data_IF_580135140200
#
_entry.id   IF_580135140200
#
_cell.length_a   1.000
_cell.length_b   1.000
_cell.length_c   1.000
_cell.angle_alpha   90.00
_cell.angle_beta   90.00
_cell.angle_gamma   90.00
#
_symmetry.space_group_name_H-M   'P 1'
#
loop_
_entity.id
_entity.type
_entity.pdbx_description
1 polymer ?
#
# COMPACT_ATOMS: atom_id res chain seq x y z
N UNK A 1 -78.32 17.40 -20.62
CA UNK A 1 -76.44 17.13 -19.45
C UNK A 1 -75.61 15.78 -20.23
N UNK A 2 -74.31 16.25 -20.95
CA UNK A 2 -73.40 15.39 -20.96
C UNK A 2 -72.44 16.18 -21.09
N UNK A 3 -71.32 16.46 -20.44
CA UNK A 3 -70.23 16.83 -20.47
C UNK A 3 -69.41 15.99 -20.38
N UNK A 4 -68.48 15.72 -21.17
CA UNK A 4 -67.24 14.78 -21.45
C UNK A 4 -66.24 15.83 -20.93
N UNK A 5 -65.42 14.75 -19.88
CA UNK A 5 -63.85 15.50 -19.31
C UNK A 5 -62.50 14.26 -19.24
N UNK A 6 -61.88 14.19 -20.16
CA UNK A 6 -61.15 13.63 -20.65
C UNK A 6 -59.65 14.22 -19.29
N UNK A 7 -58.89 13.00 -18.66
CA UNK A 7 -57.97 13.26 -17.56
C UNK A 7 -56.84 12.93 -18.30
N UNK A 8 -56.06 14.03 -18.47
CA UNK A 8 -54.44 13.94 -19.04
C UNK A 8 -53.79 13.86 -17.83
N UNK A 9 -53.48 12.19 -17.92
CA UNK A 9 -51.99 12.65 -16.74
C UNK A 9 -50.45 12.76 -16.76
N UNK A 10 -49.97 13.88 -16.21
CA UNK A 10 -48.35 14.52 -17.02
C UNK A 10 -47.74 13.09 -15.68
N UNK A 11 -46.89 12.64 -16.31
CA UNK A 11 -45.32 11.89 -15.82
C UNK A 11 -44.34 12.88 -16.07
N UNK A 12 -44.00 13.51 -14.77
CA UNK A 12 -42.96 14.20 -14.35
C UNK A 12 -41.76 13.17 -13.74
N UNK A 13 -40.94 12.90 -14.90
CA UNK A 13 -39.40 12.26 -14.89
C UNK A 13 -38.59 13.48 -13.85
N UNK A 14 -38.41 12.88 -12.29
CA UNK A 14 -36.67 13.67 -11.68
C UNK A 14 -36.05 13.04 -11.98
N UNK A 15 -35.35 14.10 -12.63
CA UNK A 15 -33.65 12.99 -13.02
C UNK A 15 -33.19 13.69 -11.40
N UNK A 16 -32.79 12.89 -10.92
CA UNK A 16 -31.53 13.38 -9.38
C UNK A 16 -30.63 13.65 -9.76
N UNK A 17 -30.26 14.03 -10.29
CA UNK A 17 -28.66 14.52 -10.83
C UNK A 17 -27.78 14.17 -9.24
N UNK A 18 -27.14 13.40 -8.48
CA UNK A 18 -26.38 13.02 -7.74
C UNK A 18 -25.16 13.76 -8.21
N UNK A 19 -25.50 14.69 -7.25
CA UNK A 19 -24.04 15.14 -7.13
C UNK A 19 -22.78 14.44 -5.69
N UNK A 20 -21.89 14.47 -6.54
CA UNK A 20 -20.46 13.54 -6.16
C UNK A 20 -20.22 14.27 -4.90
N UNK A 21 -20.84 14.60 -3.70
CA UNK A 21 -19.93 15.58 -2.75
C UNK A 21 -18.58 15.10 -2.47
N UNK A 22 -17.79 16.34 -3.01
CA UNK A 22 -16.42 16.15 -2.54
C UNK A 22 -16.41 16.52 -1.08
N UNK A 23 -16.27 15.45 -0.38
CA UNK A 23 -16.13 15.44 0.69
C UNK A 23 -15.03 16.39 1.53
N UNK A 24 -15.36 17.26 2.36
CA UNK A 24 -14.11 18.26 2.18
C UNK A 24 -13.05 17.72 3.41
N UNK A 25 -11.70 17.75 2.97
CA UNK A 25 -10.64 17.30 3.86
C UNK A 25 -10.90 17.67 5.23
N UNK A 26 -10.98 16.87 6.43
CA UNK A 26 -10.64 18.20 7.89
C UNK A 26 -9.12 17.86 8.05
N UNK A 27 -8.92 18.83 9.20
CA UNK A 27 -7.37 19.25 8.75
C UNK A 27 -6.42 18.20 9.45
N UNK A 28 -6.69 17.01 10.23
CA UNK A 28 -6.25 15.92 10.23
C UNK A 28 -6.28 14.44 9.86
N UNK A 29 -6.78 14.65 8.48
CA UNK A 29 -6.89 13.33 7.30
C UNK A 29 -5.83 13.56 6.29
N UNK A 30 -5.27 12.23 6.23
CA UNK A 30 -4.36 11.73 5.22
C UNK A 30 -5.30 12.78 3.77
N UNK A 31 -4.29 13.67 3.25
CA UNK A 31 -4.60 14.23 1.71
C UNK A 31 -4.15 13.44 1.29
N UNK A 32 -4.47 13.25 -0.35
CA UNK A 32 -3.70 12.67 -1.49
C UNK A 32 -1.99 12.97 -1.35
N UNK A 33 -1.86 13.95 -1.59
CA UNK A 33 0.10 14.01 -1.23
C UNK A 33 0.81 13.64 -0.17
N UNK A 34 0.21 13.07 0.97
CA UNK A 34 0.75 12.53 2.02
C UNK A 34 0.38 11.37 1.47
N UNK A 35 -0.66 10.50 1.03
CA UNK A 35 -1.27 9.12 1.02
C UNK A 35 0.01 8.79 -0.40
N UNK A 36 0.60 9.48 -1.14
CA UNK A 36 1.07 9.13 -2.29
C UNK A 36 2.29 9.31 -1.94
N UNK A 37 2.91 9.44 -0.92
CA UNK A 37 4.32 9.92 -0.24
C UNK A 37 4.44 8.66 0.69
N UNK A 38 3.37 8.54 1.25
CA UNK A 38 3.11 6.87 2.13
C UNK A 38 3.62 5.74 1.28
N UNK A 39 2.87 5.93 0.22
CA UNK A 39 2.95 4.54 -1.04
C UNK A 39 4.07 4.46 -1.51
N UNK A 40 4.74 5.60 -2.15
CA UNK A 40 5.93 5.25 -2.46
C UNK A 40 7.25 5.32 -0.75
N UNK A 41 7.32 5.39 -0.03
CA UNK A 41 8.02 4.81 0.85
C UNK A 41 7.84 3.36 1.06
N UNK A 42 6.38 2.95 1.69
CA UNK A 42 6.08 1.73 1.82
C UNK A 42 6.63 1.06 0.53
N UNK A 43 6.50 1.24 -0.89
CA UNK A 43 7.14 0.52 -2.01
C UNK A 43 8.66 0.70 -1.36
N UNK A 44 9.48 1.66 -1.44
CA UNK A 44 10.44 1.59 -1.08
C UNK A 44 11.48 0.91 -0.25
N UNK A 45 10.53 0.92 1.08
CA UNK A 45 10.72 -0.11 2.21
C UNK A 45 10.65 -1.72 1.85
N UNK A 46 9.86 -1.74 1.52
CA UNK A 46 9.23 -3.12 0.57
C UNK A 46 10.68 -3.69 0.13
N UNK A 47 10.91 -3.14 -1.25
CA UNK A 47 11.89 -3.71 -1.84
C UNK A 47 13.60 -3.72 -1.23
N UNK A 48 13.46 -2.66 -0.85
CA UNK A 48 14.91 -2.62 0.41
C UNK A 48 14.88 -4.10 0.97
N UNK A 49 13.79 -4.06 1.53
CA UNK A 49 13.56 -4.98 2.53
C UNK A 49 13.47 -6.72 2.10
N UNK A 50 13.02 -6.73 0.74
CA UNK A 50 12.83 -8.14 -0.02
C UNK A 50 14.60 -8.38 -0.93
N UNK A 51 15.04 -7.06 -0.91
CA UNK A 51 16.75 -7.32 -1.26
C UNK A 51 17.59 -7.41 -0.32
N UNK A 52 17.15 -7.20 0.91
CA UNK A 52 18.02 -8.33 1.96
C UNK A 52 18.59 -6.68 2.40
N UNK A 53 18.34 -5.53 2.32
CA UNK A 53 18.86 -4.68 2.74
C UNK A 53 19.10 -3.35 1.99
N UNK A 54 19.17 -1.99 2.78
CA UNK A 54 19.18 -0.90 2.17
C UNK A 54 19.68 -0.50 0.87
N UNK A 55 19.43 0.25 -0.36
CA UNK A 55 20.45 0.67 -1.18
C UNK A 55 21.49 1.01 -0.91
N UNK A 56 21.73 2.31 0.31
CA UNK A 56 22.68 2.91 0.98
C UNK A 56 23.59 1.94 2.08
N UNK A 57 23.43 0.68 1.98
CA UNK A 57 23.77 0.23 3.28
C UNK A 57 24.80 -1.56 1.93
N UNK A 58 24.72 -1.63 0.58
CA UNK A 58 25.16 -2.82 0.28
C UNK A 58 26.19 -2.70 0.35
N UNK A 59 27.43 -1.93 0.61
CA UNK A 59 28.83 -1.93 1.14
C UNK A 59 29.06 -2.75 2.36
N UNK A 60 28.27 -3.16 3.48
CA UNK A 60 28.40 -4.03 4.55
C UNK A 60 26.93 -5.07 4.52
N UNK A 61 26.81 -5.66 3.69
CA UNK A 61 26.02 -7.13 3.20
C UNK A 61 26.75 -8.48 2.91
N UNK A 62 26.51 -9.18 4.30
CA UNK A 62 27.15 -10.49 3.56
C UNK A 62 26.23 -11.39 2.71
N UNK A 63 27.21 -12.08 1.65
CA UNK A 63 26.29 -12.90 0.71
C UNK A 63 26.12 -14.40 1.43
N UNK A 64 26.55 -14.54 2.91
CA UNK A 64 25.92 -16.16 3.46
C UNK A 64 24.95 -16.42 3.08
N UNK A 65 24.80 -17.45 2.26
CA UNK A 65 23.48 -18.26 2.29
C UNK A 65 23.58 -19.36 2.76
N UNK A 66 22.27 -20.10 3.44
CA UNK A 66 21.95 -21.49 3.85
C UNK A 66 20.85 -21.85 3.05
N UNK A 67 20.67 -23.16 3.23
CA UNK A 67 18.90 -23.61 2.73
C UNK A 67 18.10 -23.85 4.01
N UNK A 68 16.74 -24.16 3.63
CA UNK A 68 16.43 -24.29 4.90
C UNK A 68 14.66 -24.52 4.33
N UNK A 69 13.93 -25.42 4.72
CA UNK A 69 12.89 -25.91 3.89
C UNK A 69 12.65 -25.83 2.44
N UNK A 70 13.13 -25.92 1.95
CA UNK A 70 13.51 -26.66 0.39
C UNK A 70 13.84 -24.79 -0.21
N UNK A 71 14.35 -24.04 0.17
CA UNK A 71 14.54 -22.67 0.01
C UNK A 71 15.76 -22.51 0.27
N UNK A 72 16.67 -21.59 -0.67
CA UNK A 72 17.73 -20.75 -0.76
C UNK A 72 17.01 -19.11 0.62
N UNK A 73 17.99 -19.02 1.34
CA UNK A 73 17.83 -18.00 1.88
C UNK A 73 19.43 -17.21 1.74
N UNK A 74 19.00 -15.82 2.34
CA UNK A 74 20.17 -15.03 2.41
C UNK A 74 20.19 -14.43 3.77
N UNK A 75 21.27 -13.95 4.71
CA UNK A 75 21.13 -13.25 5.87
C UNK A 75 20.90 -11.96 5.27
N UNK A 76 20.32 -10.74 6.05
CA UNK A 76 20.25 -9.66 6.00
C UNK A 76 21.32 -8.54 6.32
N UNK A 77 21.34 -7.66 5.88
CA UNK A 77 22.73 -6.94 6.27
C UNK A 77 22.14 -5.95 7.52
N UNK A 78 23.59 -5.35 8.27
CA UNK A 78 23.43 -5.31 9.54
C UNK A 78 22.61 -4.24 10.02
N UNK A 79 21.78 -3.47 9.55
CA UNK A 79 20.92 -2.50 9.06
C UNK A 79 19.39 -3.04 9.40
N UNK A 80 19.11 -4.17 8.73
CA UNK A 80 18.05 -5.18 8.95
C UNK A 80 18.45 -6.54 9.20
N UNK A 81 19.46 -6.48 10.07
CA UNK A 81 19.92 -8.27 10.82
C UNK A 81 19.51 -8.95 11.84
N UNK A 82 18.36 -8.36 12.26
CA UNK A 82 17.33 -8.83 12.82
C UNK A 82 15.97 -8.33 13.17
N UNK A 83 15.04 -9.71 13.32
CA UNK A 83 13.86 -8.66 12.89
C UNK A 83 13.45 -7.26 14.26
N UNK A 84 13.79 -7.08 14.93
CA UNK A 84 13.78 -5.83 15.79
C UNK A 84 14.28 -4.95 15.05
N UNK A 85 15.07 -4.91 14.51
CA UNK A 85 15.69 -4.07 13.28
C UNK A 85 15.09 -3.60 11.94
N UNK A 86 14.35 -4.94 11.53
CA UNK A 86 13.35 -4.36 10.56
C UNK A 86 12.53 -4.42 10.35
N UNK A 87 11.64 -4.74 11.54
CA UNK A 87 10.37 -4.15 12.09
C UNK A 87 10.77 -2.12 12.78
N UNK A 88 11.62 -2.09 13.27
CA UNK A 88 12.42 -1.08 13.62
C UNK A 88 12.08 0.15 11.98
N UNK A 89 12.75 -0.26 11.11
CA UNK A 89 13.11 0.19 9.46
C UNK A 89 11.43 0.28 9.14
N UNK A 90 10.59 -0.62 9.28
CA UNK A 90 9.48 -0.93 8.45
C UNK A 90 8.68 -0.02 9.18
N UNK A 91 8.62 0.39 10.27
CA UNK A 91 7.07 0.76 11.10
C UNK A 91 7.36 2.28 11.17
N UNK A 92 7.89 3.36 10.26
CA UNK A 92 7.68 4.52 9.54
C UNK A 92 6.68 4.37 8.55
N UNK A 93 6.25 3.09 8.11
CA UNK A 93 5.88 3.07 6.41
C UNK A 93 4.62 2.26 7.01
N UNK A 94 4.64 0.66 7.72
CA UNK A 94 3.46 -0.07 7.75
C UNK A 94 3.33 -0.13 9.31
N UNK A 95 1.52 -0.34 9.52
CA UNK A 95 1.26 -0.90 10.71
C UNK A 95 2.04 -1.90 10.88
N UNK A 96 2.22 -1.80 12.65
CA UNK A 96 2.47 -3.26 13.41
C UNK A 96 1.84 -4.36 12.54
N UNK A 97 0.68 -4.72 12.71
CA UNK A 97 0.18 -6.03 11.66
C UNK A 97 0.66 -6.04 10.72
N UNK A 98 0.77 -5.51 9.67
CA UNK A 98 0.92 -5.02 8.28
C UNK A 98 2.30 -5.76 8.19
N UNK A 99 3.48 -5.50 9.36
CA UNK A 99 4.51 -6.15 9.07
C UNK A 99 5.18 -7.47 9.83
N UNK A 100 4.39 -7.71 10.78
CA UNK A 100 4.03 -9.12 10.94
C UNK A 100 3.41 -10.29 10.46
N UNK A 101 2.18 -9.45 9.58
CA UNK A 101 1.80 -10.29 8.62
C UNK A 101 2.72 -10.71 7.22
N UNK A 102 3.55 -9.37 6.78
CA UNK A 102 4.34 -9.42 5.52
C UNK A 102 5.14 -10.49 6.10
N UNK A 103 6.61 -10.27 7.21
CA UNK A 103 7.87 -11.33 7.41
C UNK A 103 7.23 -12.53 7.02
N UNK A 104 5.74 -13.03 8.00
CA UNK A 104 5.39 -14.60 8.08
C UNK A 104 4.87 -14.86 6.37
N UNK A 105 4.32 -14.01 5.76
CA UNK A 105 3.64 -14.19 4.43
C UNK A 105 5.02 -14.30 3.40
N UNK A 106 5.59 -14.04 3.52
CA UNK A 106 7.42 -13.46 2.93
C UNK A 106 8.39 -14.82 3.36
N UNK A 107 7.78 -15.65 4.46
CA UNK A 107 8.90 -16.66 4.78
C UNK A 107 9.89 -16.04 5.00
N UNK A 108 10.27 -15.07 6.27
CA UNK A 108 11.01 -14.28 6.90
C UNK A 108 11.63 -15.59 8.44
N UNK A 109 12.61 -15.60 8.80
CA UNK A 109 13.54 -16.22 9.35
C UNK A 109 14.61 -16.27 10.07
N UNK A 110 14.71 -16.30 11.54
CA UNK A 110 15.85 -16.02 12.33
C UNK A 110 16.86 -17.53 12.01
N UNK A 111 18.13 -17.41 11.82
CA UNK A 111 18.97 -18.22 12.51
C UNK A 111 20.51 -17.66 12.98
N UNK A 112 20.89 -18.10 14.80
CA UNK A 112 21.32 -17.52 15.11
C UNK A 112 21.77 -16.16 15.58
N UNK A 113 20.08 -15.83 15.50
CA UNK A 113 20.18 -14.58 15.69
C UNK A 113 19.75 -13.48 14.89
N UNK A 114 20.65 -14.02 13.70
CA UNK A 114 20.32 -12.93 12.01
C UNK A 114 18.74 -13.27 11.70
N UNK A 115 18.43 -12.45 10.74
CA UNK A 115 17.22 -12.21 9.97
C UNK A 115 17.49 -12.75 8.64
N UNK A 116 17.05 -13.28 7.81
CA UNK A 116 16.96 -13.98 6.61
C UNK A 116 15.88 -13.95 6.06
N UNK A 117 15.68 -14.02 4.65
CA UNK A 117 15.06 -13.72 3.62
C UNK A 117 15.07 -15.23 2.53
N UNK A 118 14.09 -15.31 1.78
CA UNK A 118 14.21 -16.49 0.54
C UNK A 118 15.05 -15.67 -0.44
N UNK A 119 15.76 -16.09 -0.88
CA UNK A 119 16.34 -15.46 -2.74
C UNK A 119 15.07 -15.83 -3.36
N UNK A 120 15.28 -14.42 -3.94
CA UNK A 120 14.08 -14.12 -4.99
C UNK A 120 14.80 -12.90 -5.74
N UNK A 121 14.25 -12.40 -6.86
CA UNK A 121 13.84 -11.48 -7.61
C UNK A 121 11.94 -10.85 -7.60
N UNK A 122 12.44 -9.44 -8.35
CA UNK A 122 11.18 -9.13 -8.54
C UNK A 122 11.25 -7.43 -8.92
N UNK A 123 10.26 -7.30 -9.55
CA UNK A 123 10.28 -6.24 -10.58
C UNK A 123 8.79 -5.65 -10.79
N UNK A 124 8.61 -4.34 -10.82
CA UNK A 124 7.15 -4.47 -12.02
C UNK A 124 7.79 -3.02 -12.72
N UNK A 125 6.60 -2.98 -13.45
CA UNK A 125 6.25 -1.68 -14.69
C UNK A 125 5.68 -0.40 -14.01
N UNK A 126 5.04 -0.67 -12.86
CA UNK A 126 4.23 0.41 -11.92
C UNK A 126 4.64 1.24 -11.92
N UNK A 127 4.08 2.69 -12.19
CA UNK A 127 4.86 4.30 -12.70
C UNK A 127 4.08 4.60 -11.30
N UNK A 128 4.32 4.24 -10.00
CA UNK A 128 3.43 4.84 -9.01
C UNK A 128 3.66 6.59 -8.81
N UNK A 129 4.93 7.13 -9.47
CA UNK A 129 4.96 8.65 -9.09
C UNK A 129 4.38 9.20 -9.63
N UNK A 130 3.55 8.69 -11.19
CA UNK A 130 2.68 9.19 -11.86
C UNK A 130 1.07 8.49 -11.81
N UNK A 131 0.95 8.13 -10.45
CA UNK A 131 -0.33 7.78 -10.04
C UNK A 131 -1.23 8.70 -9.89
N UNK A 132 -2.28 8.24 -10.18
CA UNK A 132 -3.61 9.52 -9.69
C UNK A 132 -4.67 8.58 -8.93
N UNK A 133 -5.03 9.67 -8.20
CA UNK A 133 -5.65 8.86 -6.76
C UNK A 133 -7.55 9.22 -6.43
N UNK A 134 -7.87 8.50 -6.48
CA UNK A 134 -9.51 8.82 -6.07
C UNK A 134 -9.75 8.31 -4.22
N UNK A 135 -10.12 9.07 -3.60
CA UNK A 135 -10.58 8.64 -1.96
C UNK A 135 -11.69 7.68 -2.39
N UNK A 136 -11.97 6.39 -1.72
CA UNK A 136 -12.69 5.13 -1.76
C UNK A 136 -13.47 5.25 -0.33
N UNK A 137 -12.82 5.51 0.82
CA UNK A 137 -13.31 5.57 2.09
C UNK A 137 -12.94 6.26 3.06
N UNK A 138 -12.87 6.94 3.93
CA UNK A 138 -12.85 7.55 5.08
C UNK A 138 -13.74 7.08 6.16
N UNK A 139 -13.16 6.48 7.64
CA UNK A 139 -13.46 6.24 8.69
C UNK A 139 -12.80 6.49 9.73
N UNK A 140 -12.57 7.88 10.46
CA UNK A 140 -11.84 7.85 11.65
C UNK A 140 -10.50 7.65 11.44
N UNK A 141 -10.05 7.08 12.59
CA UNK A 141 -8.27 6.45 11.91
C UNK A 141 -8.12 5.62 10.57
N UNK A 142 -9.14 5.46 10.10
CA UNK A 142 -8.86 4.86 8.26
C UNK A 142 -9.10 5.45 7.35
N UNK A 143 -8.83 5.26 6.43
CA UNK A 143 -8.46 6.11 4.52
C UNK A 143 -8.19 5.16 3.69
N UNK A 144 -8.77 4.67 2.94
CA UNK A 144 -8.35 3.93 1.66
C UNK A 144 -8.50 5.11 0.25
N UNK A 145 -7.62 4.80 -0.18
CA UNK A 145 -7.48 5.66 -1.91
C UNK A 145 -7.69 4.28 -2.79
N UNK A 146 -7.66 4.51 -4.06
CA UNK A 146 -7.64 3.78 -5.28
C UNK A 146 -7.00 4.57 -5.67
N UNK A 147 -5.61 3.87 -6.13
CA UNK A 147 -4.36 4.55 -7.38
C UNK A 147 -4.85 3.86 -8.11
N UNK A 148 -4.98 4.46 -9.44
CA UNK A 148 -4.54 4.30 -10.96
C UNK A 148 -2.74 4.50 -11.20
N UNK A 149 -2.62 3.59 -11.63
CA UNK A 149 -1.00 3.36 -11.88
C UNK A 149 -0.55 3.28 -13.13
N UNK A 150 -0.13 4.44 -13.73
CA UNK A 150 0.26 3.65 -15.51
C UNK A 150 1.12 2.89 -15.15
N UNK A 151 1.23 2.34 -16.36
CA UNK A 151 2.90 1.53 -16.66
C UNK A 151 3.89 1.73 -17.43
N UNK A 152 4.98 1.23 -16.97
CA UNK A 152 6.30 1.72 -18.05
C UNK A 152 6.20 1.47 -19.26
N UNK A 153 5.51 0.35 -19.59
CA UNK A 153 5.47 -0.33 -21.25
C UNK A 153 4.03 0.34 -21.95
N UNK A 154 3.37 1.51 -21.60
CA UNK A 154 2.09 2.18 -22.21
C UNK A 154 1.19 0.87 -22.55
N UNK A 155 1.27 -0.16 -21.48
CA UNK A 155 -0.01 -0.54 -21.16
C UNK A 155 -1.02 -0.27 -20.32
N UNK A 156 -2.37 -1.10 -20.17
CA UNK A 156 -3.13 -0.24 -19.63
C UNK A 156 -3.05 0.04 -17.72
N UNK A 157 -3.22 1.70 -17.40
CA UNK A 157 -3.17 1.76 -16.38
C UNK A 157 -3.71 0.33 -15.62
N UNK A 158 -3.07 0.21 -13.98
CA UNK A 158 -3.45 -0.63 -12.65
C UNK A 158 -4.18 -0.01 -11.71
N UNK A 159 -5.58 -0.46 -11.46
CA UNK A 159 -6.11 -0.25 -9.97
C UNK A 159 -5.64 -0.82 -9.19
N UNK A 160 -4.98 -0.17 -7.75
CA UNK A 160 -4.83 -0.51 -6.85
C UNK A 160 -5.31 -0.13 -5.90
N UNK A 161 -5.99 -0.85 -4.30
CA UNK A 161 -6.57 0.27 -3.65
C UNK A 161 -6.08 0.09 -2.14
N UNK A 162 -5.15 1.05 -1.68
CA UNK A 162 -4.44 1.02 -0.59
C UNK A 162 -4.97 1.90 0.50
N UNK A 163 -5.39 0.98 1.55
CA UNK A 163 -5.68 1.52 2.97
C UNK A 163 -4.61 2.26 4.10
N UNK A 164 -4.76 3.09 4.44
CA UNK A 164 -3.81 3.41 5.47
C UNK A 164 -4.43 3.65 6.81
N UNK A 165 -3.91 3.27 7.98
CA UNK A 165 -4.18 3.33 9.39
C UNK A 165 -3.65 4.41 10.37
N UNK A 166 -4.24 5.04 10.81
CA UNK A 166 -3.18 6.22 11.85
C UNK A 166 -2.97 5.52 13.12
N UNK A 167 -1.74 5.17 13.30
CA UNK A 167 -1.06 4.53 14.69
C UNK A 167 -0.27 5.46 15.47
N UNK A 168 -0.88 5.85 16.92
CA UNK A 168 0.25 6.53 17.66
C UNK A 168 -0.01 8.34 16.76
N UNK A 169 -0.98 8.76 16.24
CA UNK A 169 -0.88 9.99 15.28
C UNK A 169 -0.17 9.83 14.06
N UNK A 170 -0.03 8.79 13.60
CA UNK A 170 1.06 8.51 12.29
C UNK A 170 -0.04 7.77 11.42
N UNK A 171 -0.07 7.90 10.05
CA UNK A 171 -0.70 7.57 9.31
C UNK A 171 0.32 6.31 8.56
N UNK A 172 -0.02 5.20 8.29
CA UNK A 172 0.36 3.94 7.66
C UNK A 172 -0.07 2.65 6.79
N UNK A 173 0.46 2.26 6.04
CA UNK A 173 -0.19 1.24 5.31
C UNK A 173 -0.62 -0.17 5.90
N UNK A 174 -1.62 -0.53 5.98
CA UNK A 174 -2.19 -1.48 6.89
C UNK A 174 -1.52 -2.64 6.02
N UNK A 175 -1.09 -2.89 5.06
CA UNK A 175 -0.60 -4.11 4.23
C UNK A 175 0.77 -3.67 3.51
N UNK A 176 1.90 -5.01 3.79
CA UNK A 176 2.98 -4.93 3.45
C UNK A 176 3.56 -4.51 1.97
N UNK A 177 2.64 -5.23 1.02
CA UNK A 177 2.98 -5.38 -0.26
C UNK A 177 1.79 -4.53 -1.31
N UNK A 178 1.27 -3.83 -0.42
CA UNK A 178 0.29 -2.90 -0.80
C UNK A 178 0.56 -1.89 -2.31
N UNK A 179 1.93 -1.44 -2.24
CA UNK A 179 2.18 -1.00 -3.25
C UNK A 179 3.90 -1.40 -3.29
N UNK A 180 3.90 -2.14 -3.96
CA UNK A 180 5.27 -2.76 -5.05
C UNK A 180 5.34 -2.03 -6.21
#
# INVERSE_FOLDING_TARGET
MKKWLLFLTTITLILSLGTAATAKNTPNDLTQKQALQLALSAREHFWNTMSGGTLKSKANCTSEQFEYQNLQYVFMCKELGTKAKAVKYLTPAFTKQAIDKGLKEYHFTVKDGKLAVPVGDGDNLLNWKKAKMTLLSKKGSVQTYRFTVPTLDGSPSAKRDVTFVKENNVWKVNQFDAVI
#
